data_IF_945980513030
#
_entry.id   IF_945980513030
#
_cell.length_a   1.000
_cell.length_b   1.000
_cell.length_c   1.000
_cell.angle_alpha   90.00
_cell.angle_beta   90.00
_cell.angle_gamma   90.00
#
_symmetry.space_group_name_H-M   'P 1'
#
loop_
_entity.id
_entity.type
_entity.pdbx_description
1 polymer ?
#
# COMPACT_ATOMS: atom_id res chain seq x y z
N UNK A 1 20.15 3.58 60.28
CA UNK A 1 19.50 4.50 59.20
C UNK A 1 20.40 3.73 57.89
N UNK A 2 19.78 2.89 56.76
CA UNK A 2 21.14 2.32 56.22
C UNK A 2 20.08 2.18 54.76
N UNK A 3 21.51 2.26 53.82
CA UNK A 3 21.10 3.27 52.49
C UNK A 3 21.46 2.49 51.51
N UNK A 4 20.93 1.62 51.12
CA UNK A 4 20.99 0.11 49.79
C UNK A 4 20.08 0.21 48.51
N UNK A 5 21.44 1.48 47.63
CA UNK A 5 21.12 1.76 46.12
C UNK A 5 21.09 -0.23 45.23
N UNK A 6 19.81 0.04 45.19
CA UNK A 6 19.80 -1.35 43.96
C UNK A 6 20.10 -0.83 42.65
N UNK A 7 20.91 -0.96 41.92
CA UNK A 7 21.67 -1.01 40.36
C UNK A 7 21.06 -2.08 39.75
N UNK A 8 20.84 -2.03 38.24
CA UNK A 8 20.09 -3.06 37.45
C UNK A 8 21.75 -3.70 36.32
N UNK A 9 21.98 -4.83 36.69
CA UNK A 9 22.70 -5.68 35.61
C UNK A 9 22.17 -5.12 34.29
N UNK A 10 23.11 -4.65 33.33
CA UNK A 10 22.75 -4.94 31.89
C UNK A 10 23.90 -5.64 31.27
N UNK A 11 23.11 -6.98 30.94
CA UNK A 11 24.45 -7.84 30.26
C UNK A 11 24.14 -7.28 28.67
N UNK A 12 25.54 -7.05 28.02
CA UNK A 12 25.65 -6.98 26.60
C UNK A 12 26.23 -8.31 26.32
N UNK A 13 25.97 -9.20 25.14
CA UNK A 13 26.24 -10.65 24.48
C UNK A 13 27.53 -9.68 23.37
N UNK A 14 28.70 -9.84 23.57
CA UNK A 14 29.31 -9.86 22.34
C UNK A 14 29.09 -10.59 20.91
N UNK A 15 29.64 -9.60 19.85
CA UNK A 15 29.45 -10.66 18.58
C UNK A 15 30.35 -10.76 18.08
N UNK A 16 30.74 -12.23 18.25
CA UNK A 16 32.10 -13.27 17.81
C UNK A 16 32.58 -12.41 16.37
N UNK A 17 33.12 -11.61 16.00
CA UNK A 17 33.99 -11.79 15.04
C UNK A 17 35.13 -13.22 14.86
N UNK A 18 34.51 -13.87 13.53
CA UNK A 18 35.15 -14.57 12.75
C UNK A 18 36.07 -14.65 11.69
N UNK A 19 37.25 -13.87 12.06
CA UNK A 19 38.05 -14.06 10.74
C UNK A 19 38.89 -15.42 10.37
N UNK A 20 38.53 -16.08 9.06
CA UNK A 20 39.35 -16.68 8.42
C UNK A 20 39.12 -16.66 7.12
N UNK A 21 40.56 -16.03 6.52
CA UNK A 21 41.36 -15.75 5.46
C UNK A 21 41.54 -17.03 4.44
N UNK A 22 40.79 -16.94 2.99
CA UNK A 22 41.46 -17.22 1.88
C UNK A 22 40.62 -17.43 0.68
N UNK A 23 41.52 -15.68 -0.10
CA UNK A 23 40.58 -15.42 -1.49
C UNK A 23 42.25 -16.08 -2.31
N UNK A 24 41.66 -17.08 -2.94
CA UNK A 24 42.90 -17.77 -4.60
C UNK A 24 41.89 -17.19 -5.26
N UNK A 25 42.82 -16.38 -5.45
CA UNK A 25 42.44 -16.16 -7.44
C UNK A 25 43.05 -16.98 -8.44
N UNK A 26 41.91 -17.52 -9.00
CA UNK A 26 41.94 -18.00 -10.29
C UNK A 26 41.10 -17.50 -11.16
N UNK A 27 41.55 -17.22 -12.19
CA UNK A 27 40.43 -16.99 -13.34
C UNK A 27 40.11 -17.95 -14.27
N UNK A 28 39.03 -17.98 -14.66
CA UNK A 28 38.55 -19.04 -15.44
C UNK A 28 37.14 -18.13 -16.06
N UNK A 29 37.12 -18.16 -17.44
CA UNK A 29 36.34 -17.95 -18.16
C UNK A 29 34.83 -18.76 -18.00
N UNK A 30 33.98 -18.11 -17.61
CA UNK A 30 32.70 -18.40 -17.98
C UNK A 30 31.56 -17.45 -18.23
N UNK A 31 30.91 -18.07 -19.33
CA UNK A 31 30.14 -16.83 -19.93
C UNK A 31 29.40 -16.04 -19.15
N UNK A 32 28.60 -14.91 -19.94
CA UNK A 32 27.74 -14.10 -19.42
C UNK A 32 26.61 -14.93 -19.84
N UNK A 33 25.97 -15.09 -18.65
CA UNK A 33 24.71 -16.11 -18.25
C UNK A 33 23.84 -14.87 -18.63
N UNK A 34 23.06 -14.24 -19.55
CA UNK A 34 21.88 -13.53 -20.08
C UNK A 34 20.88 -13.75 -18.76
N UNK A 35 21.50 -12.56 -17.68
CA UNK A 35 20.01 -12.74 -16.68
C UNK A 35 18.68 -12.44 -17.41
N UNK A 36 18.19 -13.45 -17.53
CA UNK A 36 16.63 -13.50 -17.84
C UNK A 36 15.76 -12.10 -16.90
N UNK A 37 15.45 -11.14 -17.22
CA UNK A 37 15.00 -10.44 -16.21
C UNK A 37 13.69 -11.15 -15.30
N UNK A 38 14.02 -11.34 -14.34
CA UNK A 38 13.08 -11.54 -13.37
C UNK A 38 11.79 -11.52 -13.47
N UNK A 39 10.76 -11.77 -13.95
CA UNK A 39 9.15 -11.09 -14.25
C UNK A 39 9.08 -10.80 -12.95
N UNK A 40 8.61 -8.87 -13.19
CA UNK A 40 8.31 -8.43 -12.25
C UNK A 40 7.13 -8.89 -11.04
N UNK A 41 7.74 -9.09 -10.17
CA UNK A 41 7.04 -9.13 -8.97
C UNK A 41 5.83 -8.65 -8.97
N UNK A 42 4.11 -9.51 -9.45
CA UNK A 42 3.39 -8.74 -9.47
C UNK A 42 3.11 -7.65 -8.01
N UNK A 43 3.15 -8.31 -6.79
CA UNK A 43 3.19 -7.29 -5.61
C UNK A 43 4.04 -6.39 -5.68
N UNK A 44 5.11 -6.37 -6.46
CA UNK A 44 5.78 -4.89 -6.46
C UNK A 44 5.33 -3.86 -7.52
N UNK A 45 4.65 -4.44 -8.60
CA UNK A 45 3.49 -3.51 -9.11
C UNK A 45 2.91 -2.43 -8.93
N UNK A 46 3.49 -1.26 -8.29
CA UNK A 46 2.63 -0.03 -8.20
C UNK A 46 1.48 0.16 -8.57
N UNK A 47 0.53 -0.26 -7.28
CA UNK A 47 -0.64 0.45 -7.76
C UNK A 47 -1.04 1.94 -7.48
N UNK A 48 -1.49 2.42 -8.72
CA UNK A 48 -1.47 3.82 -8.85
C UNK A 48 -2.05 4.45 -7.52
N UNK A 49 -1.91 4.84 -6.91
CA UNK A 49 -1.82 5.50 -5.44
C UNK A 49 -1.94 7.03 -5.68
N UNK A 50 -3.02 7.73 -6.03
CA UNK A 50 -3.21 9.34 -6.02
C UNK A 50 -3.18 9.50 -4.27
N UNK A 51 -2.26 10.73 -4.39
CA UNK A 51 -2.35 11.70 -2.77
C UNK A 51 -3.09 12.51 -2.77
N UNK A 52 -3.94 12.60 -1.50
CA UNK A 52 -5.34 13.13 -1.24
C UNK A 52 -4.66 14.26 -0.39
N UNK A 53 -5.28 15.67 -0.25
CA UNK A 53 -4.76 16.62 0.60
C UNK A 53 -5.24 16.55 1.99
N UNK A 54 -4.66 16.91 2.98
CA UNK A 54 -4.61 16.48 4.50
C UNK A 54 -6.43 16.70 4.53
N UNK A 55 -6.73 17.92 4.52
CA UNK A 55 -8.09 18.16 4.64
C UNK A 55 -9.28 17.34 4.27
N UNK A 56 -9.01 16.63 2.63
CA UNK A 56 -9.27 16.08 2.30
C UNK A 56 -9.89 14.56 2.91
N UNK A 57 -8.05 14.04 3.42
CA UNK A 57 -8.42 12.87 4.07
C UNK A 57 -8.94 13.07 5.74
N UNK A 58 -8.92 14.47 6.11
CA UNK A 58 -9.67 14.44 7.69
C UNK A 58 -11.06 14.23 7.11
N UNK A 59 -11.80 14.82 6.14
CA UNK A 59 -13.01 14.73 6.02
C UNK A 59 -13.38 13.11 5.86
N UNK A 60 -13.03 12.39 5.41
CA UNK A 60 -12.93 11.22 5.07
C UNK A 60 -13.31 10.07 6.31
N UNK A 61 -11.45 10.29 6.67
CA UNK A 61 -11.84 9.69 8.22
C UNK A 61 -12.90 10.22 9.20
N UNK A 62 -13.43 11.30 9.40
CA UNK A 62 -14.38 11.41 9.89
C UNK A 62 -15.60 11.13 9.59
N UNK A 63 -15.78 10.99 8.16
CA UNK A 63 -17.30 10.12 7.78
C UNK A 63 -17.53 8.44 8.13
N UNK A 64 -16.22 8.13 8.34
CA UNK A 64 -15.97 7.18 8.82
C UNK A 64 -16.79 6.10 9.60
N UNK A 65 -17.01 6.78 10.71
CA UNK A 65 -18.20 6.08 11.79
C UNK A 65 -19.60 6.46 10.95
N UNK A 66 -19.74 7.57 10.73
CA UNK A 66 -21.38 7.17 10.19
C UNK A 66 -21.73 6.56 9.05
N UNK A 67 -20.67 6.15 8.24
CA UNK A 67 -21.15 5.04 7.02
C UNK A 67 -20.92 3.78 7.94
N UNK A 68 -20.19 3.12 8.93
CA UNK A 68 -20.25 1.94 9.52
C UNK A 68 -21.53 2.05 9.95
N UNK A 69 -21.98 2.74 11.02
CA UNK A 69 -22.92 2.64 11.48
C UNK A 69 -24.52 2.34 10.45
N UNK A 70 -24.40 2.16 9.19
CA UNK A 70 -25.07 2.16 8.29
C UNK A 70 -25.31 1.17 7.29
N UNK A 71 -24.50 0.57 6.65
CA UNK A 71 -23.95 -0.85 6.24
C UNK A 71 -23.79 -1.68 6.46
N UNK A 72 -23.29 -2.04 8.04
CA UNK A 72 -22.58 -3.02 8.67
C UNK A 72 -21.57 -3.76 7.63
N UNK A 73 -20.34 -2.62 7.35
CA UNK A 73 -19.33 -2.88 6.86
C UNK A 73 -18.06 -2.82 8.11
N UNK A 74 -17.84 -4.43 8.21
CA UNK A 74 -16.67 -4.67 9.28
C UNK A 74 -15.31 -3.61 9.21
N UNK A 75 -15.06 -3.55 7.78
CA UNK A 75 -13.61 -2.53 7.69
C UNK A 75 -14.00 -1.85 6.28
N UNK A 76 -14.56 -0.59 6.57
CA UNK A 76 -14.57 0.43 5.90
C UNK A 76 -13.79 0.68 5.32
N UNK A 77 -13.01 0.80 4.25
CA UNK A 77 -11.45 1.78 3.77
C UNK A 77 -11.97 3.12 2.77
N UNK A 78 -10.84 3.87 2.60
CA UNK A 78 -11.16 5.28 2.13
C UNK A 78 -11.33 5.00 0.68
N UNK A 79 -10.91 3.95 0.09
CA UNK A 79 -11.61 3.35 -1.22
C UNK A 79 -13.14 3.31 -1.20
N UNK A 80 -13.66 2.34 -0.33
CA UNK A 80 -15.01 2.38 0.05
C UNK A 80 -15.68 3.25 0.36
N UNK A 81 -15.31 4.47 0.87
CA UNK A 81 -16.10 5.70 1.24
C UNK A 81 -15.92 6.53 -0.16
N UNK A 82 -15.28 6.61 -1.28
CA UNK A 82 -15.23 7.84 -1.90
C UNK A 82 -15.91 6.63 -3.23
N UNK A 83 -16.03 5.82 -3.44
CA UNK A 83 -16.84 4.81 -4.52
C UNK A 83 -18.40 5.10 -3.76
N UNK A 84 -18.69 5.02 -2.66
CA UNK A 84 -20.09 5.18 -2.41
C UNK A 84 -20.73 6.50 -2.23
N UNK A 85 -19.79 7.79 -1.94
CA UNK A 85 -20.17 8.97 -2.50
C UNK A 85 -20.14 9.67 -3.60
N UNK A 86 -19.00 8.75 -4.66
CA UNK A 86 -19.44 9.13 -6.32
C UNK A 86 -21.02 8.37 -6.52
N UNK A 87 -21.42 7.23 -6.41
CA UNK A 87 -21.80 6.34 -6.56
C UNK A 87 -23.51 7.19 -6.07
N UNK A 88 -23.53 7.68 -5.12
CA UNK A 88 -24.31 8.54 -4.48
C UNK A 88 -24.55 9.93 -5.34
N UNK A 89 -23.44 10.86 -5.44
CA UNK A 89 -23.62 12.10 -6.49
C UNK A 89 -24.24 11.82 -7.92
N UNK A 90 -23.55 10.83 -8.30
CA UNK A 90 -24.28 9.94 -9.71
C UNK A 90 -25.64 9.67 -9.68
N UNK A 91 -26.18 8.87 -8.63
CA UNK A 91 -27.64 8.42 -8.78
C UNK A 91 -28.81 9.42 -8.00
N UNK A 92 -27.90 10.80 -7.23
CA UNK A 92 -28.86 11.67 -6.97
C UNK A 92 -28.68 13.28 -7.29
N UNK A 93 -27.71 13.61 -8.30
CA UNK A 93 -27.41 14.91 -8.51
C UNK A 93 -27.23 14.59 -9.90
N UNK A 94 -27.10 13.74 -10.36
CA UNK A 94 -27.12 13.82 -12.38
C UNK A 94 -28.11 13.03 -12.82
N UNK A 95 -28.68 14.29 -13.63
CA UNK A 95 -30.22 13.79 -14.38
C UNK A 95 -29.81 12.87 -15.34
N UNK A 96 -30.64 11.87 -15.54
CA UNK A 96 -30.86 10.55 -16.47
C UNK A 96 -30.05 10.62 -17.54
N UNK A 97 -29.75 11.76 -18.88
CA UNK A 97 -28.77 11.72 -19.85
C UNK A 97 -27.12 11.80 -18.99
N UNK A 98 -27.11 12.66 -18.26
CA UNK A 98 -25.87 12.63 -17.30
C UNK A 98 -25.03 11.75 -16.24
N UNK A 99 -25.80 11.04 -15.78
CA UNK A 99 -25.72 9.85 -14.82
C UNK A 99 -25.57 8.68 -16.11
N UNK A 100 -26.26 8.24 -16.47
CA UNK A 100 -25.88 7.12 -18.23
C UNK A 100 -24.64 7.90 -18.42
N UNK A 101 -24.13 8.98 -19.10
CA UNK A 101 -23.29 9.39 -19.75
C UNK A 101 -21.76 9.31 -18.73
N UNK A 102 -21.80 9.08 -17.71
CA UNK A 102 -20.65 9.06 -16.91
C UNK A 102 -20.58 7.73 -16.29
N UNK A 103 -21.61 6.54 -16.41
CA UNK A 103 -21.54 5.64 -16.18
C UNK A 103 -20.85 4.68 -17.56
N UNK A 104 -21.12 5.34 -18.46
CA UNK A 104 -20.79 4.88 -20.14
C UNK A 104 -19.38 4.86 -19.98
N UNK A 105 -19.02 6.19 -19.80
CA UNK A 105 -17.68 6.89 -20.36
C UNK A 105 -16.71 6.10 -19.24
N UNK A 106 -17.07 5.97 -17.65
CA UNK A 106 -15.95 4.98 -16.70
C UNK A 106 -16.34 3.62 -17.44
N UNK A 107 -17.16 3.17 -17.57
CA UNK A 107 -16.69 1.57 -18.19
C UNK A 107 -16.16 1.19 -19.08
N UNK A 108 -15.70 2.22 -20.31
CA UNK A 108 -15.06 2.38 -21.17
C UNK A 108 -13.49 2.46 -20.77
N UNK A 109 -13.74 3.55 -20.01
CA UNK A 109 -12.15 3.67 -19.75
C UNK A 109 -11.59 2.26 -18.73
N UNK A 110 -12.72 1.96 -17.89
CA UNK A 110 -12.08 1.03 -16.60
C UNK A 110 -11.47 -0.43 -17.90
N UNK A 111 -12.29 -0.69 -18.89
CA UNK A 111 -11.96 -1.66 -19.54
C UNK A 111 -10.53 -1.60 -20.55
N UNK A 112 -10.32 -0.10 -20.42
CA UNK A 112 -9.32 -0.21 -21.15
C UNK A 112 -7.82 0.02 -20.45
N UNK A 113 -7.86 -0.29 -19.14
CA UNK A 113 -7.09 -0.66 -17.72
C UNK A 113 -6.92 -2.13 -17.74
N UNK A 114 -7.65 -2.82 -18.65
CA UNK A 114 -7.86 -4.31 -18.04
C UNK A 114 -6.68 -4.73 -19.03
N UNK A 115 -7.19 -4.41 -20.55
CA UNK A 115 -6.56 -4.71 -21.97
C UNK A 115 -5.39 -4.27 -21.84
N UNK A 116 -4.26 -3.79 -20.83
CA UNK A 116 -3.17 -3.53 -20.58
C UNK A 116 -2.15 -3.96 -20.27
#
# INVERSE_FOLDING_TARGET
MENESKSFLVTVTPITESSDLTIQNDQTNTEKEIQIPEKPDNRLIASKTTKISPAVLLKLNTLKPFIKEQEDMGKTSINNIIDILVESYVDTQLVNRHSKAYKDMYKRLYETLENK
#
